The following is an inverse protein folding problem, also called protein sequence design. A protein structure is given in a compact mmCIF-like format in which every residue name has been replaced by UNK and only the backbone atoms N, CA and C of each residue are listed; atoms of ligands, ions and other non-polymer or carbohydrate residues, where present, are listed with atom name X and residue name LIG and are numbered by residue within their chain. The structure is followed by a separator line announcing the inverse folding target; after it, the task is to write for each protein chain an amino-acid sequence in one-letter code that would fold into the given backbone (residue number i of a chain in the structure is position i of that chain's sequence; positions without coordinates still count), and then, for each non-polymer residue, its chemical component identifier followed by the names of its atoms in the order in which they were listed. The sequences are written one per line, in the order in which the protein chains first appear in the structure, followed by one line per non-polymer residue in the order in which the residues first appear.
data_IF_366444607176
#
_entry.id   IF_366444607176
#
_cell.length_a   1.000
_cell.length_b   1.000
_cell.length_c   1.000
_cell.angle_alpha   90.00
_cell.angle_beta   90.00
_cell.angle_gamma   90.00
#
_symmetry.space_group_name_H-M   'P 1'
#
loop_
_entity.id
_entity.type
_entity.pdbx_description
1 polymer ?
#
# COMPACT_ATOMS: atom_id res chain seq x y z
N UNK A 1 8.70 34.72 41.91
CA UNK A 1 8.54 33.44 41.54
C UNK A 1 8.11 33.40 39.66
N UNK A 2 9.28 33.58 38.84
CA UNK A 2 8.11 33.39 37.61
C UNK A 2 7.69 31.91 37.24
N UNK A 3 6.58 31.82 36.39
CA UNK A 3 5.62 30.84 36.43
C UNK A 3 6.30 30.49 34.79
N UNK A 4 7.32 29.25 34.24
CA UNK A 4 7.92 28.49 33.66
C UNK A 4 6.23 27.38 32.86
N UNK A 5 6.05 28.33 32.05
CA UNK A 5 4.87 27.67 31.16
C UNK A 5 5.80 26.67 30.49
N UNK A 6 5.52 25.67 30.62
CA UNK A 6 6.30 24.28 29.93
C UNK A 6 4.93 24.35 28.91
N UNK A 7 4.99 24.27 27.54
CA UNK A 7 4.60 24.05 26.67
C UNK A 7 4.57 22.57 26.45
N UNK A 8 3.89 21.91 27.02
CA UNK A 8 3.94 20.76 26.58
C UNK A 8 3.53 20.45 24.92
N UNK A 9 4.65 20.30 23.81
CA UNK A 9 4.47 19.99 22.98
C UNK A 9 4.28 18.69 22.52
N UNK A 10 2.76 18.94 22.40
CA UNK A 10 1.20 17.95 22.40
C UNK A 10 1.97 17.17 20.75
N UNK A 11 2.65 16.06 20.51
CA UNK A 11 3.12 15.34 19.71
C UNK A 11 2.08 15.19 19.26
N UNK A 12 1.24 15.70 17.89
CA UNK A 12 0.03 15.66 16.94
C UNK A 12 -0.34 14.29 17.17
N UNK A 13 -0.89 13.16 18.00
CA UNK A 13 -1.43 12.02 17.46
C UNK A 13 -1.70 11.64 15.97
N UNK A 14 -1.20 11.40 14.84
CA UNK A 14 -1.34 11.60 13.79
C UNK A 14 -2.14 10.12 13.71
N UNK A 15 -2.59 9.39 14.59
CA UNK A 15 -3.72 8.00 14.08
C UNK A 15 -4.79 8.16 14.32
N UNK A 16 -5.73 9.38 14.98
CA UNK A 16 -7.26 8.96 14.83
C UNK A 16 -8.05 9.73 13.68
N UNK A 17 -7.44 10.62 12.73
CA UNK A 17 -8.40 11.19 11.65
C UNK A 17 -7.73 11.03 10.39
N UNK A 18 -7.90 9.90 9.15
CA UNK A 18 -8.01 10.17 7.84
C UNK A 18 -6.48 9.41 7.38
N UNK A 19 -5.71 9.12 8.36
CA UNK A 19 -4.84 7.87 7.76
C UNK A 19 -5.13 6.77 7.39
N UNK A 20 -6.02 6.09 7.30
CA UNK A 20 -6.48 5.09 6.72
C UNK A 20 -6.57 4.96 5.82
N UNK A 21 -6.18 3.96 4.33
CA UNK A 21 -6.77 4.12 3.57
C UNK A 21 -8.63 4.05 3.36
N UNK A 22 -9.30 4.85 2.13
CA UNK A 22 -10.69 4.61 1.81
C UNK A 22 -11.21 4.04 0.66
N UNK A 23 -11.80 2.95 0.68
CA UNK A 23 -12.08 2.00 -0.39
C UNK A 23 -12.51 3.36 -1.80
N UNK A 24 -13.25 4.02 -1.54
CA UNK A 24 -13.98 5.07 -2.43
C UNK A 24 -12.65 5.38 -3.19
N UNK A 25 -11.36 5.80 -2.78
CA UNK A 25 -10.21 6.10 -3.31
C UNK A 25 -9.54 5.03 -4.30
N UNK A 26 -10.06 3.83 -4.42
CA UNK A 26 -9.93 2.79 -5.85
C UNK A 26 -10.46 3.40 -6.66
N UNK A 27 -11.93 3.82 -6.63
CA UNK A 27 -13.00 4.09 -7.60
C UNK A 27 -12.28 5.43 -8.19
N UNK A 28 -12.08 6.67 -6.97
CA UNK A 28 -12.12 7.78 -7.46
C UNK A 28 -11.04 8.01 -8.05
N UNK A 29 -9.63 7.45 -7.68
CA UNK A 29 -8.00 7.65 -8.00
C UNK A 29 -7.24 6.63 -8.68
N UNK A 30 -7.98 5.41 -8.80
CA UNK A 30 -7.31 4.05 -8.94
C UNK A 30 -6.04 3.62 -7.94
N UNK A 31 -6.41 4.29 -7.06
CA UNK A 31 -5.67 3.94 -6.38
C UNK A 31 -5.49 2.94 -5.22
N UNK A 32 -4.49 2.41 -4.73
CA UNK A 32 -4.41 1.02 -3.67
C UNK A 32 -3.67 1.07 -2.37
N UNK A 33 -3.70 0.46 -1.39
CA UNK A 33 -2.93 0.48 -0.47
C UNK A 33 -1.13 0.67 -0.49
N UNK A 34 -0.68 0.02 -1.21
CA UNK A 34 0.77 -0.15 -1.68
C UNK A 34 1.26 0.61 -2.37
N UNK A 35 0.45 1.67 -2.47
CA UNK A 35 1.04 2.77 -3.70
C UNK A 35 1.86 4.08 -2.53
N UNK A 36 1.56 4.82 -1.84
CA UNK A 36 1.84 5.62 -0.74
C UNK A 36 2.16 4.95 0.32
N UNK A 37 3.23 6.05 0.53
CA UNK A 37 4.01 5.71 2.56
C UNK A 37 2.98 6.69 3.53
N UNK A 38 2.23 7.77 2.98
CA UNK A 38 1.67 8.21 3.74
C UNK A 38 -0.05 8.51 3.26
N UNK A 39 -0.97 7.48 3.76
CA UNK A 39 -2.45 8.16 3.17
C UNK A 39 -2.79 9.45 3.74
N UNK A 40 -2.57 10.52 2.73
CA UNK A 40 -2.99 11.41 2.51
C UNK A 40 -3.84 11.56 1.28
N UNK A 41 -5.22 12.44 1.20
CA UNK A 41 -6.56 12.59 0.47
C UNK A 41 -5.52 13.71 -0.71
N UNK A 42 -4.22 14.73 -0.10
CA UNK A 42 -3.70 15.47 -1.17
C UNK A 42 -2.77 14.85 -1.89
N UNK A 43 -2.24 13.91 -1.00
CA UNK A 43 -0.82 13.05 -2.26
C UNK A 43 -1.54 12.15 -2.65
N UNK A 44 -2.61 11.66 -2.70
CA UNK A 44 -3.39 10.80 -4.05
C UNK A 44 -3.70 11.49 -4.97
N UNK A 45 -4.42 12.57 -4.88
CA UNK A 45 -5.23 13.71 -5.44
C UNK A 45 -3.84 14.06 -6.55
N UNK A 46 -3.30 14.25 -6.26
CA UNK A 46 -1.77 15.10 -6.76
C UNK A 46 -0.97 13.87 -7.50
N UNK A 47 -0.92 12.86 -6.85
CA UNK A 47 -0.56 11.66 -7.91
C UNK A 47 -1.69 10.96 -8.93
N UNK A 48 -3.04 11.14 -8.99
CA UNK A 48 -3.50 10.44 -9.89
C UNK A 48 -3.49 12.20 -10.86
N UNK A 49 -3.55 13.10 -10.51
CA UNK A 49 -3.66 14.18 -11.64
C UNK A 49 -2.10 14.75 -12.39
N UNK A 50 -1.22 13.83 -11.91
CA UNK A 50 0.09 13.91 -12.82
C UNK A 50 0.53 12.29 -13.40
N UNK A 51 -0.04 11.71 -12.98
CA UNK A 51 0.36 10.25 -13.58
C UNK A 51 -0.80 9.61 -14.70
N UNK A 52 -2.33 9.96 -13.94
CA UNK A 52 -3.61 9.62 -14.58
C UNK A 52 -4.30 10.41 -15.01
N UNK A 53 -3.78 11.54 -15.61
CA UNK A 53 -4.95 12.63 -16.10
C UNK A 53 -5.79 11.48 -17.33
N UNK A 54 -5.15 10.98 -17.94
CA UNK A 54 -6.38 10.16 -19.24
C UNK A 54 -7.64 9.17 -18.88
N UNK A 55 -7.44 9.38 -16.80
CA UNK A 55 -8.33 8.14 -16.74
C UNK A 55 -9.66 9.18 -16.54
N UNK A 56 -9.53 10.42 -16.49
CA UNK A 56 -11.05 12.00 -16.50
C UNK A 56 -11.72 11.15 -17.55
N UNK A 57 -11.29 10.66 -18.61
CA UNK A 57 -12.53 9.76 -19.56
C UNK A 57 -13.05 8.73 -19.08
N UNK A 58 -12.84 8.35 -18.28
CA UNK A 58 -13.56 7.17 -17.84
C UNK A 58 -14.68 7.62 -16.56
N UNK A 59 -16.32 6.99 -17.25
CA UNK A 59 -17.33 7.50 -16.34
C UNK A 59 -18.19 6.31 -16.07
N UNK A 60 -18.71 6.12 -14.99
CA UNK A 60 -19.52 5.31 -14.72
C UNK A 60 -19.10 3.92 -14.86
N UNK A 61 -19.81 2.83 -15.53
CA UNK A 61 -19.50 1.63 -15.65
C UNK A 61 -18.00 1.16 -16.35
N UNK A 62 -17.33 2.13 -17.05
CA UNK A 62 -15.94 2.11 -18.16
C UNK A 62 -15.05 2.59 -16.64
N UNK A 63 -15.16 3.13 -15.94
CA UNK A 63 -13.86 3.22 -14.87
C UNK A 63 -14.28 2.53 -13.71
N UNK A 64 -15.40 1.32 -13.58
CA UNK A 64 -15.01 0.27 -12.54
C UNK A 64 -14.81 -1.21 -13.36
N UNK A 65 -15.19 -0.83 -14.92
CA UNK A 65 -14.79 -2.19 -15.90
C UNK A 65 -13.01 -1.90 -15.89
N UNK A 66 -12.34 -0.29 -15.77
CA UNK A 66 -11.12 -0.79 -16.13
C UNK A 66 -10.28 -0.85 -14.95
N UNK A 67 -11.08 -0.34 -13.20
CA UNK A 67 -10.32 -0.37 -12.22
C UNK A 67 -9.96 -2.15 -11.89
N UNK A 68 -11.16 -2.91 -12.37
CA UNK A 68 -11.11 -4.53 -11.73
C UNK A 68 -9.85 -4.57 -13.20
N UNK A 69 -9.47 -4.17 -14.36
CA UNK A 69 -8.69 -5.03 -15.26
C UNK A 69 -6.85 -4.54 -14.21
N UNK A 70 -7.61 -3.69 -13.95
CA UNK A 70 -5.75 -2.78 -13.03
C UNK A 70 -5.84 -3.62 -11.65
N UNK A 71 -6.61 -3.99 -10.86
CA UNK A 71 -6.52 -5.39 -9.76
C UNK A 71 -6.45 -6.54 -10.03
N UNK A 72 -6.75 -6.65 -11.26
CA UNK A 72 -6.23 -8.35 -11.75
C UNK A 72 -4.79 -8.20 -12.35
N UNK A 73 -4.64 -6.82 -12.79
CA UNK A 73 -2.73 -6.92 -13.28
C UNK A 73 -2.26 -6.59 -12.12
N UNK A 74 -2.51 -6.07 -11.12
CA UNK A 74 -1.79 -6.16 -9.93
C UNK A 74 -1.40 -7.40 -8.99
N UNK A 75 -2.64 -7.82 -8.95
CA UNK A 75 -2.42 -9.62 -8.64
C UNK A 75 -1.40 -10.26 -9.02
N UNK A 76 -1.63 -10.16 -10.30
CA UNK A 76 -0.79 -11.24 -11.01
C UNK A 76 0.79 -10.67 -10.53
N UNK A 77 0.68 -9.40 -10.77
CA UNK A 77 2.21 -8.69 -10.56
C UNK A 77 3.38 -9.24 -9.42
N UNK A 78 2.01 -9.08 -8.22
CA UNK A 78 2.19 -9.63 -6.40
C UNK A 78 2.66 -10.98 -6.97
N UNK A 79 1.73 -11.03 -7.31
CA UNK A 79 1.80 -13.35 -7.33
C UNK A 79 3.25 -13.45 -8.00
N UNK A 80 3.41 -12.92 -8.47
CA UNK A 80 5.16 -13.45 -9.58
C UNK A 80 6.59 -13.29 -8.16
N UNK A 81 5.89 -11.81 -7.48
CA UNK A 81 6.99 -11.57 -6.31
C UNK A 81 7.01 -12.56 -5.51
N UNK A 82 5.93 -13.24 -4.70
CA UNK A 82 5.18 -14.05 -3.84
C UNK A 82 5.69 -14.83 -4.07
N UNK A 83 6.07 -15.55 -5.13
CA UNK A 83 5.98 -17.04 -5.36
C UNK A 83 7.53 -17.12 -5.51
N UNK A 84 8.48 -16.08 -6.30
CA UNK A 84 9.95 -16.11 -5.71
C UNK A 84 10.25 -16.22 -4.71
N UNK A 85 9.57 -15.50 -3.67
CA UNK A 85 10.12 -15.57 -2.38
C UNK A 85 10.01 -16.80 -1.46
N UNK A 86 8.32 -17.14 -1.81
CA UNK A 86 8.38 -18.36 -1.44
C UNK A 86 8.78 -19.69 -1.85
N UNK A 87 9.18 -19.57 -2.69
CA UNK A 87 10.55 -20.42 -3.45
C UNK A 87 11.60 -20.34 -2.53
N UNK A 88 12.49 -19.20 -2.60
CA UNK A 88 13.77 -19.29 -1.52
C UNK A 88 13.60 -19.92 -0.41
N UNK A 89 12.16 -18.96 0.54
CA UNK A 89 11.90 -19.42 1.83
C UNK A 89 11.96 -21.05 2.50
N UNK A 90 11.03 -21.33 1.21
CA UNK A 90 11.04 -23.00 1.20
C UNK A 90 12.42 -23.58 0.70
N UNK A 91 13.44 -23.14 0.16
CA UNK A 91 14.57 -23.94 -0.24
C UNK A 91 15.66 -23.78 0.79
N UNK A 92 15.30 -22.54 1.68
CA UNK A 92 16.04 -21.92 3.29
C UNK A 92 15.48 -22.96 4.32
N UNK A 93 14.64 -23.50 4.71
CA UNK A 93 13.83 -24.01 4.87
C UNK A 93 14.39 -25.85 4.87
N UNK A 94 14.13 -26.15 3.40
CA UNK A 94 14.84 -27.05 3.24
C UNK A 94 16.09 -27.95 3.38
N UNK A 95 16.84 -26.90 2.98
CA UNK A 95 17.86 -26.69 3.52
C UNK A 95 18.57 -26.96 5.16
N UNK A 96 17.85 -26.38 5.93
CA UNK A 96 18.21 -26.48 7.60
C UNK A 96 17.71 -27.64 7.88
N UNK A 97 16.54 -28.11 7.92
CA UNK A 97 15.75 -29.78 7.95
C UNK A 97 17.11 -30.18 7.29
N UNK A 98 17.20 -30.42 6.41
CA UNK A 98 18.66 -31.53 5.62
C UNK A 98 19.69 -31.47 6.77
N UNK A 99 20.32 -30.29 6.68
CA UNK A 99 21.75 -30.13 7.93
C UNK A 99 21.21 -30.36 9.32
N UNK A 100 20.25 -30.50 9.75
CA UNK A 100 19.80 -30.54 10.93
C UNK A 100 19.81 -32.42 11.00
N UNK A 101 19.55 -33.23 10.20
CA UNK A 101 19.48 -34.46 9.66
C UNK A 101 20.75 -35.01 9.71
N UNK A 102 21.87 -34.26 9.07
CA UNK A 102 23.49 -34.95 8.91
C UNK A 102 24.13 -34.73 10.25
N UNK A 103 23.20 -34.07 11.50
CA UNK A 103 24.06 -33.79 12.69
C UNK A 103 24.24 -34.92 13.72
N UNK A 104 22.78 -36.05 13.51
CA UNK A 104 22.45 -36.93 14.58
C UNK A 104 23.26 -38.24 13.66
#
# INVERSE_FOLDING_TARGET
YTATMVSTSRKRKVDSEGCCFQDKWKLDYFFTEETVVVFKKFNIKRYYQSEHPNYDKLTGKQRSDKLKELEVSLVGQQRFFTRAHESSENATKASYQVADCQTL
#
